data_IF_654590617137
#
_entry.id   IF_654590617137
#
_cell.length_a   1.000
_cell.length_b   1.000
_cell.length_c   1.000
_cell.angle_alpha   90.00
_cell.angle_beta   90.00
_cell.angle_gamma   90.00
#
_symmetry.space_group_name_H-M   'P 1'
#
loop_
_entity.id
_entity.type
_entity.pdbx_description
1 polymer ?
#
# COMPACT_ATOMS: atom_id res chain seq x y z
N UNK A 1 -1.82 18.70 -0.42
CA UNK A 1 -1.37 17.41 -0.67
C UNK A 1 -0.65 16.74 0.35
N UNK A 2 -1.16 15.76 0.68
CA UNK A 2 -0.09 14.97 2.14
C UNK A 2 0.41 13.44 1.21
N UNK A 3 1.57 13.87 1.24
CA UNK A 3 2.46 12.41 1.11
C UNK A 3 3.07 12.00 2.26
N UNK A 4 3.41 10.50 2.06
CA UNK A 4 3.94 10.10 3.14
C UNK A 4 4.53 8.84 2.54
N UNK A 5 6.20 8.59 2.91
CA UNK A 5 6.73 7.13 2.52
C UNK A 5 7.25 6.61 3.92
N UNK A 6 6.73 5.65 3.64
CA UNK A 6 6.72 4.47 5.08
C UNK A 6 6.74 3.02 4.80
N UNK A 7 7.48 2.30 5.82
CA UNK A 7 7.60 0.70 5.31
C UNK A 7 6.84 -0.25 6.45
N UNK A 8 6.01 -1.01 5.67
CA UNK A 8 5.59 -2.59 5.95
C UNK A 8 6.03 -3.97 5.91
N UNK A 9 6.68 -3.94 6.61
CA UNK A 9 7.81 -5.79 6.93
C UNK A 9 8.79 -4.93 6.28
N UNK A 10 9.47 -5.57 5.11
CA UNK A 10 10.49 -5.27 3.98
C UNK A 10 10.12 -4.43 2.74
N UNK A 11 8.83 -3.81 2.78
CA UNK A 11 8.12 -3.51 1.37
C UNK A 11 7.87 -1.80 1.77
N UNK A 12 8.78 -0.74 1.26
CA UNK A 12 8.14 0.87 1.06
C UNK A 12 7.62 0.61 0.20
N UNK A 13 6.47 1.31 0.84
CA UNK A 13 5.00 2.07 0.09
C UNK A 13 5.63 3.80 0.53
N UNK A 14 4.64 4.41 -1.08
CA UNK A 14 3.99 5.77 -0.68
C UNK A 14 2.55 5.50 -0.99
N UNK A 15 2.58 6.37 0.01
CA UNK A 15 0.69 6.89 0.05
C UNK A 15 0.32 8.75 -0.01
N UNK A 16 -0.48 9.04 -0.65
CA UNK A 16 -0.69 10.19 -1.10
C UNK A 16 -2.41 10.79 -1.36
N UNK A 17 -2.53 11.61 -0.16
CA UNK A 17 -3.81 12.02 -0.81
C UNK A 17 -4.02 13.04 -1.91
N UNK A 18 -4.66 12.47 -2.69
CA UNK A 18 -5.03 13.08 -4.09
C UNK A 18 -6.76 13.90 -3.75
N UNK A 19 -7.46 13.65 -3.39
CA UNK A 19 -8.64 14.45 -2.74
C UNK A 19 -8.96 13.65 -1.38
N UNK A 20 -10.00 14.79 -0.64
CA UNK A 20 -10.86 14.61 0.65
C UNK A 20 -10.94 13.15 0.38
N UNK A 21 -11.31 12.46 1.45
CA UNK A 21 -10.84 10.88 1.73
C UNK A 21 -10.30 10.26 0.31
N UNK A 22 -9.37 10.53 -0.87
CA UNK A 22 -8.95 9.85 -1.32
C UNK A 22 -7.63 9.82 -1.59
N UNK A 23 -6.82 8.64 -1.03
CA UNK A 23 -5.50 8.38 -1.11
C UNK A 23 -4.56 7.46 -2.15
N UNK A 24 -4.04 7.64 -3.55
CA UNK A 24 -3.35 7.16 -3.73
C UNK A 24 -2.39 6.12 -3.32
N UNK A 25 -1.63 4.85 -3.68
CA UNK A 25 -0.40 4.55 -2.87
C UNK A 25 0.08 3.62 -3.96
N UNK A 26 1.30 3.41 -4.13
CA UNK A 26 2.25 2.50 -4.74
C UNK A 26 3.17 1.88 -4.15
N UNK A 27 3.65 0.66 -4.34
CA UNK A 27 4.81 -0.09 -3.26
C UNK A 27 5.30 -1.22 -4.71
N UNK A 28 6.45 -1.60 -4.41
CA UNK A 28 6.86 -2.31 -5.58
C UNK A 28 7.34 -4.19 -4.55
N UNK A 29 6.61 -5.37 -5.15
CA UNK A 29 7.08 -6.31 -4.50
C UNK A 29 8.04 -7.19 -6.09
N UNK A 30 8.84 -7.97 -5.68
CA UNK A 30 9.59 -9.02 -6.69
C UNK A 30 9.46 -8.02 -8.15
N UNK A 31 10.16 -6.66 -7.91
CA UNK A 31 10.59 -6.21 -9.41
C UNK A 31 9.58 -5.43 -9.89
N UNK A 32 8.06 -6.13 -9.42
CA UNK A 32 6.59 -5.80 -10.00
C UNK A 32 6.37 -4.22 -8.90
N UNK A 33 5.82 -3.25 -9.77
CA UNK A 33 4.96 -1.79 -9.39
C UNK A 33 3.69 -2.30 -9.21
N UNK A 34 3.05 -2.08 -7.78
CA UNK A 34 1.70 -2.39 -7.79
C UNK A 34 1.35 -0.57 -6.96
N UNK A 35 0.29 -0.36 -7.67
CA UNK A 35 -0.34 0.92 -7.54
C UNK A 35 -1.73 0.90 -7.60
N UNK A 36 -2.53 1.74 -6.71
CA UNK A 36 -4.55 1.56 -6.94
C UNK A 36 -4.61 2.74 -5.69
N UNK A 37 -5.52 3.05 -5.42
CA UNK A 37 -6.52 3.95 -4.28
C UNK A 37 -7.12 3.37 -3.76
N UNK A 38 -7.34 3.74 -2.23
CA UNK A 38 -8.20 3.53 -0.98
C UNK A 38 -8.91 4.74 -0.68
N UNK A 39 -10.23 4.72 -0.64
CA UNK A 39 -10.69 5.80 0.37
C UNK A 39 -10.69 5.55 2.00
N UNK A 40 -10.08 6.82 2.59
CA UNK A 40 -10.21 6.66 4.15
C UNK A 40 -10.03 8.15 4.19
N UNK A 41 -11.13 8.92 5.35
CA UNK A 41 -11.10 9.83 6.47
C UNK A 41 -9.56 10.29 7.02
N UNK A 42 -8.96 8.98 7.20
CA UNK A 42 -8.16 9.19 8.45
C UNK A 42 -6.68 8.76 7.82
N UNK A 43 -5.59 8.87 7.36
CA UNK A 43 -4.31 9.07 7.44
C UNK A 43 -4.29 7.78 7.53
N UNK A 44 -4.18 7.42 9.11
CA UNK A 44 -3.99 5.92 9.94
C UNK A 44 -4.65 4.87 9.51
N UNK A 45 -5.84 5.00 8.90
CA UNK A 45 -6.56 3.78 8.35
C UNK A 45 -6.19 3.97 6.71
N UNK A 46 -5.90 4.40 5.93
CA UNK A 46 -5.33 4.77 4.59
C UNK A 46 -3.85 3.81 4.46
N UNK A 47 -3.03 3.96 5.51
CA UNK A 47 -2.15 3.21 5.49
C UNK A 47 -2.58 1.91 6.41
N UNK A 48 -3.09 1.72 7.27
CA UNK A 48 -3.57 0.06 7.26
C UNK A 48 -4.22 -0.56 6.07
N UNK A 49 -5.20 0.53 5.31
CA UNK A 49 -5.03 -0.95 3.98
C UNK A 49 -4.10 -1.06 3.32
N UNK A 50 -3.37 0.19 3.19
CA UNK A 50 -2.10 -0.15 2.11
C UNK A 50 -0.87 -1.58 2.71
N UNK A 51 -0.94 -1.46 4.03
CA UNK A 51 -0.24 -2.23 4.59
C UNK A 51 -1.22 -3.86 4.37
N UNK A 52 -2.38 -3.64 4.84
CA UNK A 52 -3.27 -5.11 4.41
C UNK A 52 -3.18 -5.62 2.58
N UNK A 53 -2.70 -4.65 1.68
CA UNK A 53 -2.50 -5.23 0.50
C UNK A 53 -1.42 -5.74 0.33
N UNK A 54 -0.44 -5.17 1.04
CA UNK A 54 0.69 -5.74 1.30
C UNK A 54 0.82 -6.83 1.70
N UNK A 55 0.26 -7.29 2.71
CA UNK A 55 0.44 -8.67 3.34
C UNK A 55 -0.26 -9.72 2.45
N UNK A 56 -1.98 -9.18 1.92
CA UNK A 56 -1.95 -9.97 1.07
C UNK A 56 -1.27 -10.48 -0.42
N UNK A 57 -0.64 -9.79 -0.94
CA UNK A 57 0.53 -10.09 -1.59
C UNK A 57 1.50 -10.59 -1.74
N UNK A 58 2.37 -10.77 -0.17
CA UNK A 58 2.83 -11.64 0.30
C UNK A 58 2.72 -13.04 -0.07
N UNK A 59 1.02 -13.24 0.76
CA UNK A 59 0.35 -14.19 1.66
C UNK A 59 0.64 -14.58 -0.18
N UNK A 60 0.32 -14.54 -1.12
CA UNK A 60 -0.02 -14.60 -2.34
C UNK A 60 1.57 -15.58 -3.23
N UNK A 61 2.63 -14.94 -2.69
CA UNK A 61 3.74 -15.23 -3.51
C UNK A 61 4.02 -16.25 -2.22
N UNK A 62 3.82 -16.23 -1.26
CA UNK A 62 4.21 -17.57 -0.49
C UNK A 62 3.56 -18.95 -0.92
N UNK A 63 2.27 -18.65 -1.36
CA UNK A 63 1.13 -19.78 -1.57
C UNK A 63 1.22 -20.33 -3.15
N UNK A 64 2.43 -19.12 -3.72
CA UNK A 64 2.63 -19.54 -5.05
C UNK A 64 4.20 -20.08 -5.29
N UNK A 65 4.62 -20.68 -4.28
CA UNK A 65 5.67 -21.67 -4.73
C UNK A 65 5.21 -22.90 -4.72
N UNK A 66 6.22 -24.02 -5.73
CA UNK A 66 5.70 -25.01 -6.22
C UNK A 66 5.95 -25.96 -5.16
#
# INVERSE_FOLDING_TARGET
MKKLIDRHRDIEYTLTNIEPDLWSWSFEINGKIKQGTTRARLDLLAQRRVCTIIDRELKRIEGSEP
#
